data_IF_363497147825
#
_entry.id   IF_363497147825
#
_cell.length_a   1.000
_cell.length_b   1.000
_cell.length_c   1.000
_cell.angle_alpha   90.00
_cell.angle_beta   90.00
_cell.angle_gamma   90.00
#
_symmetry.space_group_name_H-M   'P 1'
#
loop_
_entity.id
_entity.type
_entity.pdbx_description
1 polymer ?
#
# COMPACT_ATOMS: atom_id res chain seq x y z
N UNK A 1 6.14 6.80 37.67
CA UNK A 1 4.83 6.46 38.33
C UNK A 1 4.28 5.45 36.98
N UNK A 2 3.71 3.99 37.66
CA UNK A 2 3.34 3.36 36.75
C UNK A 2 2.35 3.57 36.43
N UNK A 3 1.69 4.30 34.62
CA UNK A 3 0.72 3.99 34.23
C UNK A 3 -0.41 3.06 34.47
N UNK A 4 -1.21 3.27 35.51
CA UNK A 4 -2.11 2.22 35.99
C UNK A 4 -2.72 2.02 34.32
N UNK A 5 -3.17 0.76 33.71
CA UNK A 5 -3.92 0.87 32.65
C UNK A 5 -5.60 0.24 32.87
N UNK A 6 -6.42 0.87 32.07
CA UNK A 6 -7.63 0.99 32.06
C UNK A 6 -8.16 -0.38 31.40
N UNK A 7 -9.02 -0.47 31.70
CA UNK A 7 -10.12 -1.83 31.21
C UNK A 7 -11.96 -1.13 30.61
N UNK A 8 -11.61 -1.22 28.96
CA UNK A 8 -13.38 -0.87 28.93
C UNK A 8 -13.81 -1.87 28.30
N UNK A 9 -15.29 -1.81 28.26
CA UNK A 9 -15.79 -2.91 27.57
C UNK A 9 -16.76 -1.86 26.73
N UNK A 10 -16.87 -2.74 25.29
CA UNK A 10 -17.67 -2.66 24.34
C UNK A 10 -18.63 -3.66 23.41
N UNK A 11 -19.78 -3.67 23.09
CA UNK A 11 -20.21 -4.50 22.88
C UNK A 11 -20.17 -4.52 21.11
N UNK A 12 -19.15 -3.55 20.24
CA UNK A 12 -18.94 -3.45 19.46
C UNK A 12 -17.75 -2.76 19.08
N UNK A 13 -16.29 -2.93 18.14
CA UNK A 13 -15.25 -2.88 18.07
C UNK A 13 -15.28 -1.30 17.19
N UNK A 14 -16.55 -0.80 16.47
CA UNK A 14 -16.69 -0.26 15.96
C UNK A 14 -17.25 1.00 16.27
N UNK A 15 -17.15 1.02 17.51
CA UNK A 15 -17.62 1.98 18.68
C UNK A 15 -16.47 2.54 19.72
N UNK A 16 -15.11 1.51 19.15
CA UNK A 16 -13.93 2.22 19.55
C UNK A 16 -12.94 2.99 18.60
N UNK A 17 -12.77 4.22 19.49
CA UNK A 17 -12.32 5.44 19.06
C UNK A 17 -10.35 5.18 18.38
N UNK A 18 -10.39 4.53 17.24
CA UNK A 18 -9.04 4.09 17.00
C UNK A 18 -8.09 5.46 15.85
N UNK A 19 -8.29 6.80 16.10
CA UNK A 19 -7.72 7.82 15.75
C UNK A 19 -6.68 8.20 16.50
N UNK A 20 -6.60 7.91 17.78
CA UNK A 20 -5.34 8.30 18.77
C UNK A 20 -4.52 7.49 19.29
N UNK A 21 -2.98 6.82 19.37
CA UNK A 21 -2.59 5.83 19.52
C UNK A 21 -2.06 5.23 18.43
N UNK A 22 -1.27 3.91 18.95
CA UNK A 22 -1.02 2.54 18.23
C UNK A 22 -2.11 1.75 19.25
N UNK A 23 -2.66 0.86 17.81
CA UNK A 23 -3.63 -0.09 18.43
C UNK A 23 -3.35 -1.54 18.13
N UNK A 24 -3.19 -2.92 19.21
CA UNK A 24 -3.61 -3.77 18.90
C UNK A 24 -4.54 -4.93 18.75
N UNK A 25 -4.88 -5.16 17.72
CA UNK A 25 -6.24 -5.84 17.75
C UNK A 25 -5.93 -7.76 17.74
N UNK A 26 -6.62 -8.54 18.80
CA UNK A 26 -6.34 -9.73 18.92
C UNK A 26 -7.42 -10.29 19.31
N UNK A 27 -7.43 -11.24 17.93
CA UNK A 27 -8.86 -12.28 18.30
C UNK A 27 -8.04 -13.88 18.50
N UNK A 28 -8.70 -14.62 18.67
CA UNK A 28 -8.65 -15.89 18.85
C UNK A 28 -8.23 -16.56 17.25
N UNK A 29 -8.53 -15.91 16.48
CA UNK A 29 -8.59 -16.85 15.07
C UNK A 29 -8.67 -15.54 14.20
N UNK A 30 -8.70 -16.07 12.64
CA UNK A 30 -8.26 -15.34 11.89
C UNK A 30 -10.09 -14.68 11.23
N UNK A 31 -10.67 -15.73 11.03
CA UNK A 31 -12.23 -15.09 11.20
C UNK A 31 -12.51 -13.94 11.44
N UNK A 32 -12.28 -14.36 12.67
CA UNK A 32 -12.75 -12.55 13.61
C UNK A 32 -12.12 -11.41 13.59
N UNK A 33 -10.40 -11.57 13.09
CA UNK A 33 -10.01 -10.50 12.63
C UNK A 33 -10.50 -10.12 10.70
N UNK A 34 -11.07 -10.61 10.28
CA UNK A 34 -11.15 -10.30 8.93
C UNK A 34 -12.69 -9.00 8.72
N UNK A 35 -13.75 -9.37 10.04
CA UNK A 35 -14.22 -8.48 10.31
C UNK A 35 -14.33 -7.00 10.45
N UNK A 36 -12.73 -6.87 11.44
CA UNK A 36 -12.33 -6.00 11.65
C UNK A 36 -11.09 -4.88 10.35
N UNK A 37 -10.36 -5.90 9.82
CA UNK A 37 -10.20 -5.59 8.56
C UNK A 37 -11.13 -4.82 7.15
N UNK A 38 -12.44 -5.79 7.29
CA UNK A 38 -13.42 -5.04 6.12
C UNK A 38 -13.58 -3.64 7.00
N UNK A 39 -13.66 -3.50 8.24
CA UNK A 39 -13.80 -2.11 8.74
C UNK A 39 -12.52 -1.30 8.57
N UNK A 40 -11.65 -1.41 8.63
CA UNK A 40 -10.45 -0.91 8.26
C UNK A 40 -10.39 -0.39 7.11
N UNK A 41 -10.75 -1.15 5.91
CA UNK A 41 -10.40 -1.03 4.61
C UNK A 41 -11.53 0.16 3.88
N UNK A 42 -13.04 0.09 4.81
CA UNK A 42 -13.68 0.90 4.78
C UNK A 42 -13.53 2.74 5.17
N UNK A 43 -12.98 2.26 6.52
CA UNK A 43 -12.76 3.73 7.03
C UNK A 43 -11.46 4.29 6.58
N UNK A 44 -10.85 3.61 5.22
CA UNK A 44 -9.70 4.26 4.90
C UNK A 44 -8.36 3.96 5.64
N UNK A 45 -8.18 2.72 6.83
CA UNK A 45 -7.09 2.81 7.69
C UNK A 45 -5.75 1.63 7.10
N UNK A 46 -4.94 2.14 6.84
CA UNK A 46 -3.99 1.53 7.38
C UNK A 46 -3.68 0.58 7.94
N UNK A 47 -3.26 -1.07 8.24
CA UNK A 47 -3.40 -2.00 8.82
C UNK A 47 -2.24 -2.82 8.84
N UNK A 48 -1.36 -3.47 9.75
CA UNK A 48 -0.57 -4.48 9.91
C UNK A 48 -1.18 -6.23 10.15
N UNK A 49 -1.31 -6.98 9.17
CA UNK A 49 -1.70 -8.41 10.12
C UNK A 49 -0.85 -9.27 10.01
N UNK A 50 -0.86 -10.13 10.86
CA UNK A 50 0.89 -10.34 10.81
C UNK A 50 2.17 -9.28 10.67
N UNK A 51 3.26 -9.99 9.43
CA UNK A 51 3.99 -9.44 8.92
C UNK A 51 3.81 -9.05 7.84
N UNK A 52 2.63 -8.67 7.41
CA UNK A 52 1.87 -7.94 6.23
C UNK A 52 1.15 -6.74 6.48
N UNK A 53 1.72 -5.71 5.77
CA UNK A 53 1.29 -4.72 5.34
C UNK A 53 -0.56 -4.74 4.73
N UNK A 54 -1.39 -4.05 5.20
CA UNK A 54 -2.46 -4.14 4.19
C UNK A 54 -2.26 -3.14 2.70
N UNK A 55 -1.18 -2.74 2.88
CA UNK A 55 -1.16 -1.78 1.09
C UNK A 55 0.31 -2.48 1.02
N UNK A 56 0.88 -3.22 -0.17
CA UNK A 56 1.69 -3.86 -0.73
C UNK A 56 3.30 -2.48 -0.93
N UNK A 57 3.97 -2.86 -0.22
CA UNK A 57 5.72 -1.99 -0.45
C UNK A 57 5.74 -1.36 -2.03
N UNK A 58 5.58 -2.71 -2.30
CA UNK A 58 6.20 -2.18 -4.07
C UNK A 58 5.05 -1.39 -4.79
N UNK A 59 3.97 -1.59 -4.28
CA UNK A 59 3.07 -0.85 -5.08
C UNK A 59 3.17 0.50 -4.42
N UNK A 60 2.99 0.70 -3.19
CA UNK A 60 3.40 2.21 -2.36
C UNK A 60 4.67 3.10 -3.23
N UNK A 61 5.73 1.87 -3.31
CA UNK A 61 6.83 2.46 -3.85
C UNK A 61 6.52 3.09 -5.55
N UNK A 62 5.55 1.89 -6.11
CA UNK A 62 5.31 2.50 -7.99
C UNK A 62 4.88 3.55 -7.78
N UNK A 63 3.68 3.47 -6.55
CA UNK A 63 2.62 4.96 -7.15
C UNK A 63 3.89 6.44 -6.48
N UNK A 64 4.57 6.36 -5.68
CA UNK A 64 5.30 7.39 -5.21
C UNK A 64 6.33 8.54 -6.51
N UNK A 65 7.00 6.63 -7.40
CA UNK A 65 7.95 7.09 -7.89
C UNK A 65 7.13 7.82 -9.51
N UNK A 66 5.94 7.13 -9.62
CA UNK A 66 4.94 7.39 -10.78
C UNK A 66 4.23 8.99 -10.51
N UNK A 67 4.45 9.17 -9.36
CA UNK A 67 4.03 10.56 -9.60
C UNK A 67 5.08 11.76 -9.03
N UNK A 68 6.35 11.01 -8.47
CA UNK A 68 7.90 11.86 -9.18
C UNK A 68 8.21 11.70 -10.34
N UNK A 69 7.81 11.03 -11.27
CA UNK A 69 8.39 10.89 -12.52
C UNK A 69 7.31 11.92 -13.73
N UNK A 70 5.80 12.08 -12.80
CA UNK A 70 4.70 13.18 -13.51
C UNK A 70 5.38 14.42 -12.92
N UNK A 71 6.14 14.89 -12.00
CA UNK A 71 6.85 16.14 -11.72
C UNK A 71 8.10 16.52 -12.43
N UNK A 72 8.36 15.76 -12.86
CA UNK A 72 9.93 15.85 -13.88
C UNK A 72 10.98 15.17 -13.28
N UNK A 73 10.85 14.12 -12.24
CA UNK A 73 11.85 13.67 -11.73
C UNK A 73 12.19 12.34 -12.72
N UNK A 74 13.28 11.94 -12.63
CA UNK A 74 14.00 10.83 -13.50
C UNK A 74 14.29 9.38 -12.18
N UNK A 75 13.93 8.00 -12.33
CA UNK A 75 13.81 7.10 -11.94
C UNK A 75 14.69 5.85 -12.70
N UNK A 76 15.57 5.24 -12.37
CA UNK A 76 16.00 4.04 -12.65
C UNK A 76 14.88 2.74 -13.63
N UNK A 77 15.92 2.91 -14.49
CA UNK A 77 14.71 1.85 -15.55
C UNK A 77 14.37 0.53 -14.59
N UNK A 78 15.14 -0.09 -13.68
CA UNK A 78 14.66 -1.36 -12.84
C UNK A 78 12.99 -0.78 -12.06
N UNK A 79 13.15 0.18 -11.53
CA UNK A 79 11.79 0.62 -11.07
C UNK A 79 10.53 1.07 -12.06
N UNK A 80 11.17 1.54 -12.97
CA UNK A 80 9.76 1.91 -13.90
C UNK A 80 9.24 0.42 -14.63
N UNK A 81 10.43 -0.95 -14.96
CA UNK A 81 9.55 -2.12 -14.88
C UNK A 81 8.59 -2.02 -13.95
N UNK A 82 8.83 -2.17 -12.67
CA UNK A 82 7.47 -2.37 -11.65
C UNK A 82 6.65 -1.45 -11.89
N UNK A 83 6.64 -0.26 -12.17
CA UNK A 83 5.46 0.34 -12.83
C UNK A 83 4.83 0.08 -13.96
N UNK A 84 5.60 -0.39 -14.58
CA UNK A 84 4.85 -0.94 -16.13
C UNK A 84 4.20 -2.31 -15.68
N UNK A 85 4.63 -2.90 -14.55
CA UNK A 85 3.98 -3.95 -14.16
C UNK A 85 2.52 -3.88 -13.53
N UNK A 86 2.36 -2.71 -13.35
CA UNK A 86 0.67 -2.25 -12.92
C UNK A 86 -0.11 -1.69 -14.12
N UNK A 87 0.51 -1.26 -14.95
CA UNK A 87 -0.13 -1.20 -16.25
C UNK A 87 -0.41 -2.17 -17.16
N UNK A 88 -1.52 -1.82 -18.03
CA UNK A 88 -2.07 -2.87 -18.90
C UNK A 88 -1.37 -2.62 -20.54
N UNK A 89 -0.74 -3.94 -21.25
CA UNK A 89 -0.40 -3.76 -22.55
C UNK A 89 -1.27 -3.23 -23.31
N UNK A 90 -1.51 -2.32 -23.87
CA UNK A 90 -1.92 -1.58 -25.36
C UNK A 90 -2.81 -0.83 -24.49
N UNK A 91 -2.90 0.14 -23.02
CA UNK A 91 -3.66 0.56 -22.80
C UNK A 91 -2.44 1.47 -22.32
N UNK A 92 -1.91 0.85 -20.98
CA UNK A 92 -0.50 2.13 -20.16
C UNK A 92 0.75 2.19 -21.02
N UNK A 93 0.84 1.51 -21.64
CA UNK A 93 2.51 0.51 -22.30
C UNK A 93 1.83 -0.04 -23.40
N UNK A 94 3.10 0.12 -24.80
CA UNK A 94 2.83 -0.79 -25.62
C UNK A 94 3.75 -2.01 -25.36
N UNK A 95 2.54 -2.97 -26.82
CA UNK A 95 3.21 -4.75 -26.54
C UNK A 95 5.13 -4.36 -26.45
N UNK A 96 5.52 -5.20 -25.77
CA UNK A 96 6.79 -5.34 -25.99
C UNK A 96 7.76 -4.54 -25.22
N UNK A 97 7.02 -3.41 -24.97
CA UNK A 97 8.16 -2.35 -23.71
C UNK A 97 8.00 -2.41 -22.21
N UNK A 98 7.43 -3.40 -22.05
CA UNK A 98 7.29 -3.67 -20.59
C UNK A 98 8.30 -4.04 -19.56
N UNK A 99 9.35 -4.55 -20.38
CA UNK A 99 10.60 -5.35 -19.39
C UNK A 99 11.92 -4.46 -20.06
N UNK A 100 11.68 -3.03 -20.98
CA UNK A 100 12.79 -2.26 -20.94
C UNK A 100 13.97 -2.71 -20.97
N UNK A 101 13.76 -3.78 -22.30
CA UNK A 101 15.23 -5.20 -22.29
C UNK A 101 16.38 -4.35 -22.81
N UNK A 102 16.61 -3.44 -23.24
CA UNK A 102 17.56 -2.31 -24.07
C UNK A 102 18.05 -1.22 -23.33
N UNK A 103 17.89 -1.75 -21.85
CA UNK A 103 18.06 -0.56 -20.96
C UNK A 103 18.89 -1.26 -19.88
N UNK A 104 19.69 -0.30 -19.07
CA UNK A 104 20.52 -1.15 -17.44
C UNK A 104 19.59 -0.69 -16.62
N UNK A 105 19.04 -1.75 -15.57
CA UNK A 105 18.23 -1.54 -14.35
C UNK A 105 19.18 0.21 -13.79
N UNK A 106 20.10 0.73 -13.55
CA UNK A 106 20.64 1.89 -13.64
C UNK A 106 20.42 3.07 -14.09
N UNK A 107 19.89 3.11 -15.09
CA UNK A 107 19.79 4.35 -16.03
C UNK A 107 18.17 4.91 -15.87
N UNK A 108 18.73 6.32 -15.45
CA UNK A 108 17.82 6.72 -15.10
C UNK A 108 16.98 7.69 -16.46
N UNK A 109 16.06 7.40 -16.24
CA UNK A 109 14.67 7.61 -17.47
C UNK A 109 13.63 8.91 -16.49
N UNK A 110 13.69 10.06 -17.45
CA UNK A 110 12.17 10.58 -17.76
C UNK A 110 10.84 10.45 -17.88
N UNK A 111 9.72 11.07 -18.09
CA UNK A 111 8.37 10.76 -18.48
C UNK A 111 8.24 11.07 -20.02
N UNK A 112 9.19 11.69 -20.64
CA UNK A 112 9.45 12.35 -22.04
C UNK A 112 10.53 11.11 -22.48
N UNK A 113 11.35 10.43 -22.18
CA UNK A 113 11.77 9.26 -21.89
C UNK A 113 11.24 7.90 -22.89
N UNK A 114 10.22 8.31 -21.65
CA UNK A 114 9.41 7.23 -21.33
C UNK A 114 8.31 7.08 -22.64
N UNK A 115 7.86 7.97 -23.01
CA UNK A 115 6.80 8.01 -24.00
C UNK A 115 7.65 8.38 -25.49
N UNK A 116 8.26 8.97 -25.74
CA UNK A 116 9.34 8.74 -26.85
C UNK A 116 10.02 7.36 -27.45
N UNK A 117 10.54 6.65 -26.11
CA UNK A 117 11.55 5.54 -26.59
C UNK A 117 10.72 4.31 -26.33
N UNK A 118 10.31 4.49 -24.78
CA UNK A 118 10.00 3.13 -24.14
C UNK A 118 8.28 2.94 -23.71
N UNK A 119 8.09 3.48 -24.48
CA UNK A 119 6.21 2.98 -25.04
C UNK A 119 5.13 3.40 -24.14
N UNK A 120 6.03 4.14 -23.50
CA UNK A 120 4.38 4.76 -22.22
C UNK A 120 3.55 5.31 -23.21
N UNK A 121 2.28 4.94 -22.90
CA UNK A 121 1.05 6.18 -23.85
C UNK A 121 0.42 6.52 -22.42
N UNK A 122 1.00 6.80 -21.42
CA UNK A 122 -0.72 7.38 -20.17
C UNK A 122 0.63 8.18 -19.31
N UNK A 123 -0.16 9.51 -19.20
CA UNK A 123 0.31 10.16 -18.33
C UNK A 123 -0.45 10.85 -17.53
N UNK A 124 -1.27 10.23 -16.57
CA UNK A 124 -2.20 10.49 -15.62
C UNK A 124 -2.65 10.23 -14.01
N UNK A 125 -2.91 10.68 -13.01
CA UNK A 125 -2.90 9.78 -11.92
C UNK A 125 -2.42 8.51 -11.91
N UNK A 126 -1.72 7.93 -11.09
CA UNK A 126 -1.60 6.70 -10.85
C UNK A 126 -2.80 5.90 -10.46
N UNK A 127 -3.98 6.40 -9.98
CA UNK A 127 -4.61 5.01 -9.91
C UNK A 127 -5.58 5.43 -11.57
N UNK A 128 -5.70 6.02 -12.32
CA UNK A 128 -6.32 5.38 -13.94
C UNK A 128 -5.21 5.15 -14.37
N UNK A 129 -4.02 5.16 -14.14
CA UNK A 129 -2.40 4.63 -15.44
C UNK A 129 -2.51 3.30 -14.68
N UNK A 130 -2.59 3.05 -13.21
CA UNK A 130 -2.42 1.89 -13.02
C UNK A 130 -3.63 0.59 -13.29
N UNK A 131 -3.96 0.11 -14.19
CA UNK A 131 -5.23 -0.77 -14.54
C UNK A 131 -5.21 -1.98 -14.15
N UNK A 132 -4.12 -2.00 -14.03
CA UNK A 132 -3.81 -3.88 -13.04
C UNK A 132 -4.32 -4.00 -11.42
N UNK A 133 -4.43 -3.09 -11.20
CA UNK A 133 -4.64 -3.19 -9.96
C UNK A 133 -6.66 -3.56 -9.80
N UNK A 134 -7.19 -4.49 -8.81
CA UNK A 134 -8.08 -4.54 -8.82
C UNK A 134 -9.05 -2.68 -8.22
N UNK A 135 -10.23 -2.82 -8.24
CA UNK A 135 -11.32 -1.51 -7.99
C UNK A 135 -10.93 -1.60 -6.61
N UNK A 136 -11.18 -2.32 -5.94
CA UNK A 136 -11.17 -2.51 -4.45
C UNK A 136 -9.72 -2.07 -4.10
N UNK A 137 -8.92 -2.74 -4.28
CA UNK A 137 -7.82 -2.44 -3.58
C UNK A 137 -7.34 -0.81 -4.13
N UNK A 138 -7.45 -0.55 -5.55
CA UNK A 138 -7.57 1.14 -5.45
C UNK A 138 -8.42 2.27 -4.74
N UNK A 139 -9.13 1.73 -4.78
CA UNK A 139 -10.27 2.47 -3.76
C UNK A 139 -9.71 2.35 -2.78
N UNK A 140 -9.63 1.34 -1.86
CA UNK A 140 -8.74 1.42 -0.71
C UNK A 140 -7.40 2.40 -0.19
N UNK A 141 -6.86 2.21 -1.26
CA UNK A 141 -5.23 2.81 -1.06
C UNK A 141 -5.61 4.64 -1.31
N UNK A 142 -6.64 5.13 -1.94
CA UNK A 142 -7.41 6.72 -2.43
C UNK A 142 -7.77 6.84 -1.26
N UNK A 143 -8.22 6.15 -0.27
CA UNK A 143 -9.12 6.89 0.76
C UNK A 143 -8.14 6.27 2.50
N UNK A 144 -7.32 5.77 1.95
CA UNK A 144 -6.20 6.15 3.35
C UNK A 144 -4.98 7.26 2.57
N UNK A 145 -4.78 7.95 1.20
CA UNK A 145 -4.12 8.65 1.28
C UNK A 145 -5.06 10.17 1.50
N UNK A 146 -6.54 9.92 1.08
CA UNK A 146 -7.26 11.13 1.19
C UNK A 146 -7.29 11.35 2.79
N UNK A 147 -7.50 10.51 3.49
CA UNK A 147 -7.25 10.46 5.42
C UNK A 147 -6.10 11.14 5.70
N UNK A 148 -5.18 10.79 5.45
CA UNK A 148 -3.65 11.42 5.03
C UNK A 148 -2.77 10.17 5.83
N UNK A 149 -3.14 9.08 5.93
CA UNK A 149 -2.44 8.06 6.31
C UNK A 149 -0.88 7.93 5.46
N UNK A 150 -0.14 7.85 6.79
CA UNK A 150 1.34 6.93 6.00
C UNK A 150 1.23 5.68 5.69
N UNK A 151 1.09 5.23 4.47
CA UNK A 151 0.98 4.52 3.63
C UNK A 151 2.09 3.15 4.33
N UNK A 152 3.39 3.41 4.88
CA UNK A 152 4.48 2.74 5.05
C UNK A 152 4.58 2.30 6.54
N UNK A 153 3.79 3.24 7.62
CA UNK A 153 4.00 3.20 8.89
C UNK A 153 2.40 3.11 9.67
N UNK A 154 1.85 1.43 9.81
CA UNK A 154 0.76 1.61 10.46
C UNK A 154 0.89 1.62 11.97
N UNK A 155 -0.55 1.94 12.60
CA UNK A 155 -0.33 2.31 13.51
C UNK A 155 -1.75 1.29 14.36
N UNK A 156 -1.64 0.01 13.48
CA UNK A 156 -2.95 -0.33 13.87
C UNK A 156 -2.36 -2.03 13.64
N UNK A 157 -1.99 -3.07 14.31
CA UNK A 157 -2.15 -4.36 14.40
C UNK A 157 -2.66 -5.20 14.70
N UNK A 158 -2.83 -6.03 13.87
CA UNK A 158 -3.84 -7.15 14.04
C UNK A 158 -3.07 -8.20 14.37
N UNK A 159 -3.57 -9.08 15.22
CA UNK A 159 -2.80 -10.63 15.29
C UNK A 159 -3.72 -11.77 16.27
N UNK A 160 -3.45 -12.90 16.04
CA UNK A 160 -4.16 -13.72 16.39
C UNK A 160 -3.06 -13.82 18.17
N UNK A 161 -4.11 -14.13 19.37
CA UNK A 161 -3.63 -13.96 20.76
C UNK A 161 -2.34 -15.22 20.43
N UNK A 162 -2.09 -16.50 19.97
CA UNK A 162 -1.24 -17.49 19.33
C UNK A 162 0.10 -16.40 18.97
N UNK A 163 -0.24 -15.74 18.43
CA UNK A 163 0.70 -15.12 17.36
C UNK A 163 1.45 -13.90 18.37
N UNK A 164 0.65 -13.07 19.33
CA UNK A 164 1.42 -12.25 19.91
C UNK A 164 1.80 -12.96 20.96
N UNK A 165 1.51 -14.12 21.25
CA UNK A 165 2.43 -14.48 21.96
C UNK A 165 4.03 -15.08 22.24
N UNK A 166 3.86 -15.05 20.63
CA UNK A 166 5.44 -15.87 20.19
C UNK A 166 5.90 -14.47 19.95
N UNK A 167 5.81 -12.95 20.62
CA UNK A 167 6.32 -11.92 20.01
C UNK A 167 6.63 -11.22 21.52
N UNK A 168 6.40 -12.06 22.71
CA UNK A 168 6.68 -11.43 23.61
C UNK A 168 7.82 -12.14 24.28
N UNK A 169 8.57 -13.34 23.59
CA UNK A 169 9.34 -13.97 24.00
C UNK A 169 10.92 -13.89 23.72
N UNK A 170 10.54 -12.63 22.72
CA UNK A 170 11.73 -11.96 22.41
C UNK A 170 12.80 -11.04 22.83
N UNK A 171 12.49 -10.58 23.94
CA UNK A 171 12.40 -9.05 24.87
C UNK A 171 12.90 -9.65 26.09
#
# INVERSE_FOLDING_TARGET
KEDEGSVTYHTNFEHVNIDDGDWLFLARNNYLLNQVEDYLKLQGRVYQKGNKSSVSENLITAIKDWESLRKGGQIEAGRIRKIYGYMKVDKGVKRGYKTLKTVGDEALLNIDDLKKDYGLLVDCLWHECFDSIGNTQREYVISCLRRGEKLLSSKIKLNTIHAAKGGESDN
#
